data_IF_231385108815
#
_entry.id   IF_231385108815
#
_cell.length_a   1.000
_cell.length_b   1.000
_cell.length_c   1.000
_cell.angle_alpha   90.00
_cell.angle_beta   90.00
_cell.angle_gamma   90.00
#
_symmetry.space_group_name_H-M   'P 1'
#
loop_
_entity.id
_entity.type
_entity.pdbx_description
1 polymer ?
#
# COMPACT_ATOMS: atom_id res chain seq x y z
N UNK A 1 8.24 9.19 -0.89
CA UNK A 1 7.80 7.97 -0.05
C UNK A 1 9.00 6.89 -0.23
N UNK A 2 9.43 6.34 0.76
CA UNK A 2 10.54 5.77 0.94
C UNK A 2 11.46 4.50 -0.24
N UNK A 3 9.93 3.44 -0.33
CA UNK A 3 9.61 2.26 -1.53
C UNK A 3 10.21 2.74 -2.34
N UNK A 4 9.24 3.83 -3.03
CA UNK A 4 9.52 4.33 -4.29
C UNK A 4 11.03 4.93 -4.71
N UNK A 5 11.50 5.69 -3.47
CA UNK A 5 12.98 6.06 -4.24
C UNK A 5 13.91 5.34 -4.38
N UNK A 6 13.78 3.66 -3.40
CA UNK A 6 14.81 2.83 -3.19
C UNK A 6 14.69 1.83 -4.36
N UNK A 7 13.60 1.73 -5.14
CA UNK A 7 13.30 0.95 -6.04
C UNK A 7 14.31 1.35 -7.39
N UNK A 8 13.14 2.85 -7.53
CA UNK A 8 14.30 4.21 -8.58
C UNK A 8 15.15 3.77 -8.49
N UNK A 9 16.28 3.58 -7.85
CA UNK A 9 18.02 4.03 -7.03
C UNK A 9 17.75 2.38 -7.11
N UNK A 10 17.60 1.02 -7.49
CA UNK A 10 18.26 -0.06 -7.56
C UNK A 10 18.45 -0.40 -8.74
N UNK A 11 19.69 -1.15 -9.30
CA UNK A 11 20.20 -1.76 -10.50
C UNK A 11 19.61 -2.91 -11.01
N UNK A 12 18.81 -3.38 -10.23
CA UNK A 12 17.87 -4.71 -10.68
C UNK A 12 16.67 -4.34 -11.38
N UNK A 13 17.02 -4.72 -12.56
CA UNK A 13 15.91 -4.12 -13.69
C UNK A 13 14.94 -4.93 -13.51
N UNK A 14 14.53 -6.39 -12.99
CA UNK A 14 13.54 -7.11 -12.76
C UNK A 14 12.58 -7.08 -11.63
N UNK A 15 13.68 -6.25 -10.50
CA UNK A 15 12.76 -5.36 -9.32
C UNK A 15 12.34 -4.12 -9.88
N UNK A 16 13.03 -3.33 -10.91
CA UNK A 16 12.15 -2.08 -10.93
C UNK A 16 10.57 -2.31 -11.78
N UNK A 17 10.97 -3.60 -12.83
CA UNK A 17 9.88 -3.54 -13.92
C UNK A 17 8.53 -4.37 -13.07
N UNK A 18 8.69 -5.08 -12.40
CA UNK A 18 7.83 -5.31 -11.31
C UNK A 18 7.12 -4.92 -10.39
N UNK A 19 8.16 -3.46 -10.02
CA UNK A 19 7.35 -2.56 -9.03
C UNK A 19 6.31 -1.81 -9.76
N UNK A 20 7.27 -1.47 -11.21
CA UNK A 20 6.46 -0.28 -12.12
C UNK A 20 4.87 -0.93 -12.36
N UNK A 21 5.21 -2.17 -12.59
CA UNK A 21 4.10 -3.19 -13.07
C UNK A 21 2.68 -3.32 -11.90
N UNK A 22 3.07 -3.40 -10.62
CA UNK A 22 2.15 -3.59 -9.82
C UNK A 22 2.04 -2.38 -8.86
N UNK A 23 2.46 -1.25 -9.06
CA UNK A 23 2.34 0.35 -8.90
C UNK A 23 1.30 0.68 -10.03
N UNK A 24 1.33 0.53 -11.03
CA UNK A 24 0.71 1.31 -12.47
C UNK A 24 -0.70 0.03 -12.44
N UNK A 25 -1.24 -0.79 -12.32
CA UNK A 25 -2.28 -1.56 -11.50
C UNK A 25 -2.82 -1.65 -10.63
N UNK A 26 -2.27 -0.99 -9.30
CA UNK A 26 -3.00 -0.26 -8.39
C UNK A 26 -3.67 1.19 -8.36
N UNK A 27 -2.75 2.32 -9.33
CA UNK A 27 -3.37 3.59 -9.73
C UNK A 27 -4.62 3.68 -10.67
N UNK A 28 -4.59 2.34 -11.52
CA UNK A 28 -5.62 1.96 -12.05
C UNK A 28 -6.73 1.58 -11.16
N UNK A 29 -6.86 0.72 -9.74
CA UNK A 29 -7.82 0.57 -9.21
C UNK A 29 -8.10 1.68 -8.69
N UNK A 30 -7.42 3.02 -8.06
CA UNK A 30 -7.89 3.93 -7.27
C UNK A 30 -8.23 5.24 -8.51
N UNK A 31 -7.70 4.88 -9.58
CA UNK A 31 -8.69 5.69 -10.75
C UNK A 31 -10.50 4.86 -10.80
N UNK A 32 -10.51 4.10 -10.78
CA UNK A 32 -11.42 3.02 -11.44
C UNK A 32 -12.89 3.08 -10.52
N UNK A 33 -12.00 3.13 -8.88
CA UNK A 33 -12.98 2.51 -7.58
C UNK A 33 -12.64 3.77 -6.63
N UNK A 34 -13.77 4.28 -5.74
CA UNK A 34 -13.74 4.61 -4.87
C UNK A 34 -13.14 4.20 -3.51
N UNK A 35 -12.65 4.29 -2.69
CA UNK A 35 -11.85 3.74 -1.57
C UNK A 35 -12.61 2.89 -0.98
N UNK A 36 -13.93 3.68 -0.79
CA UNK A 36 -15.11 2.61 0.04
C UNK A 36 -15.26 1.84 -0.43
N UNK A 37 -14.99 1.56 -2.13
CA UNK A 37 -15.15 0.38 -3.23
C UNK A 37 -14.53 -0.87 -3.13
N UNK A 38 -13.08 -0.42 -2.46
CA UNK A 38 -12.09 -1.31 -2.64
C UNK A 38 -11.47 -1.58 -0.46
N UNK A 39 -11.24 -3.16 -0.91
CA UNK A 39 -10.43 -3.42 0.69
C UNK A 39 -9.84 -4.41 0.55
N UNK A 40 -8.50 -4.05 1.41
CA UNK A 40 -7.11 -4.90 1.11
C UNK A 40 -7.34 -5.90 2.28
N UNK A 41 -6.96 -7.23 1.72
CA UNK A 41 -7.11 -8.61 2.45
C UNK A 41 -6.01 -8.77 3.18
N UNK A 42 -5.37 -7.98 4.48
CA UNK A 42 -4.11 -8.41 5.12
C UNK A 42 -3.93 -10.15 5.74
N UNK A 43 -3.02 -10.30 6.19
CA UNK A 43 -2.87 -11.58 6.85
C UNK A 43 -1.44 -11.84 7.11
N UNK A 44 -0.54 -10.48 7.67
CA UNK A 44 0.56 -10.63 8.22
C UNK A 44 1.82 -11.31 7.29
N UNK A 45 1.53 -12.27 6.36
CA UNK A 45 2.51 -12.85 5.77
C UNK A 45 3.47 -11.96 4.30
N UNK A 46 3.97 -12.41 4.39
CA UNK A 46 5.55 -11.49 3.28
C UNK A 46 4.90 -11.09 2.42
N UNK A 47 3.88 -12.01 1.13
CA UNK A 47 3.09 -11.71 0.25
C UNK A 47 2.14 -10.17 0.56
N UNK A 48 1.28 -10.22 1.06
CA UNK A 48 0.29 -9.52 1.62
C UNK A 48 1.54 -7.72 2.52
N UNK A 49 2.19 -8.19 2.60
CA UNK A 49 3.35 -7.38 3.45
C UNK A 49 3.87 -6.49 2.32
N UNK A 50 4.35 -7.35 1.03
CA UNK A 50 4.87 -6.45 -0.09
C UNK A 50 3.81 -5.92 -0.98
N UNK A 51 2.39 -6.25 -1.06
CA UNK A 51 1.52 -5.67 -1.43
C UNK A 51 0.74 -4.07 -0.22
N UNK A 52 0.95 -4.41 1.32
CA UNK A 52 0.77 -3.46 1.97
C UNK A 52 1.54 -2.25 1.20
N UNK A 53 3.09 -2.45 1.27
CA UNK A 53 3.87 -1.28 1.25
C UNK A 53 3.40 -0.74 -0.69
N UNK A 54 3.34 -1.64 -1.56
CA UNK A 54 2.55 -1.13 -2.59
C UNK A 54 1.68 -0.11 -2.76
N UNK A 55 0.99 -0.42 -1.88
CA UNK A 55 -0.67 0.16 -1.49
C UNK A 55 0.07 1.52 -1.62
N UNK A 56 0.57 1.54 -0.33
CA UNK A 56 1.23 2.73 0.20
C UNK A 56 1.85 3.57 -0.89
N UNK A 57 2.84 2.76 -1.50
CA UNK A 57 3.71 3.36 -2.83
C UNK A 57 2.73 4.45 -3.91
N UNK A 58 1.46 2.87 -4.63
CA UNK A 58 0.50 3.51 -5.46
C UNK A 58 -0.73 4.72 -4.79
N UNK A 59 -0.60 5.15 -3.66
CA UNK A 59 -1.62 5.95 -3.37
C UNK A 59 -0.71 7.22 -3.02
N UNK A 60 0.31 7.12 -2.69
CA UNK A 60 1.68 8.34 -2.75
C UNK A 60 1.50 9.00 -4.08
N UNK A 61 1.99 8.02 -5.33
CA UNK A 61 1.70 8.59 -6.36
C UNK A 61 0.49 8.84 -7.59
N UNK A 62 -0.48 8.13 -6.35
CA UNK A 62 -1.51 8.63 -6.97
C UNK A 62 -2.21 10.28 -6.61
N UNK A 63 -2.01 10.47 -5.33
CA UNK A 63 -2.18 11.87 -4.93
C UNK A 63 -1.42 12.84 -5.22
N UNK A 64 -0.14 12.79 -6.34
CA UNK A 64 0.95 13.67 -6.75
C UNK A 64 0.15 13.72 -8.00
N UNK A 65 -0.30 12.64 -8.70
CA UNK A 65 -1.21 12.91 -10.17
C UNK A 65 -2.79 14.02 -9.84
N UNK A 66 -3.20 13.94 -8.91
CA UNK A 66 -4.21 14.61 -8.77
C UNK A 66 -4.22 16.58 -8.05
N UNK A 67 -3.10 16.20 -7.68
CA UNK A 67 -2.01 17.51 -7.12
C UNK A 67 -2.26 18.69 -8.00
N UNK A 68 -2.68 18.61 -8.99
CA UNK A 68 -2.79 19.87 -9.74
C UNK A 68 -3.80 20.83 -9.68
N UNK A 69 -4.46 20.76 -8.65
CA UNK A 69 -5.13 21.08 -7.82
C UNK A 69 -4.95 21.77 -6.46
N UNK A 70 -4.57 22.77 -5.89
CA UNK A 70 -4.46 23.47 -4.95
C UNK A 70 -4.71 23.12 -3.50
N UNK A 71 -4.10 21.57 -2.26
CA UNK A 71 -4.36 21.40 -1.30
C UNK A 71 -3.29 21.05 -0.59
N UNK A 72 -3.24 21.94 0.42
CA UNK A 72 -1.38 21.80 1.03
C UNK A 72 -1.88 20.38 1.78
N UNK A 73 -0.49 20.02 1.30
CA UNK A 73 -0.32 18.46 2.01
C UNK A 73 -0.12 18.18 3.78
N UNK A 74 -1.32 17.79 4.19
CA UNK A 74 -1.67 18.15 5.63
C UNK A 74 -0.84 16.29 5.80
N UNK A 75 -0.64 16.64 7.17
CA UNK A 75 0.18 14.77 7.75
C UNK A 75 -0.57 13.93 7.92
N UNK A 76 -2.11 14.14 7.42
CA UNK A 76 -3.11 13.04 6.84
C UNK A 76 -2.69 12.34 5.35
N UNK A 77 -1.88 12.93 4.71
CA UNK A 77 -1.93 12.69 3.15
C UNK A 77 -1.42 11.77 2.98
N UNK A 78 -0.75 10.82 4.50
CA UNK A 78 0.50 9.39 4.36
C UNK A 78 -0.73 8.21 4.75
N UNK A 79 -1.77 8.27 5.07
CA UNK A 79 -2.97 7.69 5.44
C UNK A 79 -3.65 7.12 3.80
N UNK A 80 -3.51 5.80 3.67
CA UNK A 80 -4.40 5.29 2.60
C UNK A 80 -5.81 5.07 2.77
N UNK A 81 -6.73 5.20 2.56
CA UNK A 81 -7.99 5.13 2.98
C UNK A 81 -8.45 3.75 2.82
N UNK A 82 -7.75 2.40 2.23
CA UNK A 82 -8.36 1.87 2.47
C UNK A 82 -8.41 0.74 3.76
N UNK A 83 -9.93 0.51 3.45
CA UNK A 83 -10.14 -0.75 4.38
C UNK A 83 -9.23 -1.81 4.60
N UNK A 84 -8.73 -2.27 5.49
CA UNK A 84 -8.24 -3.21 5.76
C UNK A 84 -8.86 -4.66 6.28
N UNK A 85 -9.18 -5.58 6.20
CA UNK A 85 -9.69 -7.21 6.47
C UNK A 85 -8.81 -8.01 7.04
N UNK A 86 -8.53 -8.46 8.15
CA UNK A 86 -7.73 -9.93 8.49
C UNK A 86 -8.84 -10.61 9.20
N UNK A 87 -8.39 -11.83 8.74
CA UNK A 87 -9.20 -12.91 9.41
C UNK A 87 -8.56 -13.60 10.45
N UNK A 88 -8.99 -13.46 11.91
CA UNK A 88 -8.20 -13.88 13.22
C UNK A 88 -8.85 -15.44 12.95
N UNK A 89 -7.80 -16.44 13.18
CA UNK A 89 -8.09 -17.90 13.27
C UNK A 89 -7.49 -18.36 14.41
N UNK A 90 -8.09 -19.16 15.24
CA UNK A 90 -7.39 -19.87 17.02
C UNK A 90 -6.06 -20.46 16.69
N UNK A 91 -5.90 -21.07 14.96
CA UNK A 91 -4.92 -21.69 14.42
C UNK A 91 -3.82 -21.05 13.93
N UNK A 92 -3.99 -19.56 14.28
CA UNK A 92 -2.76 -18.74 13.11
C UNK A 92 -1.88 -18.83 14.41
N UNK A 93 -0.34 -18.39 14.15
CA UNK A 93 0.65 -17.74 14.86
C UNK A 93 0.21 -16.69 15.46
N UNK A 94 0.54 -16.89 17.08
CA UNK A 94 0.27 -15.73 17.68
C UNK A 94 0.88 -14.37 17.39
N UNK A 95 2.33 -14.43 16.87
CA UNK A 95 3.02 -13.35 16.06
C UNK A 95 2.54 -13.30 15.30
N UNK A 96 1.82 -13.36 14.01
CA UNK A 96 0.91 -13.11 13.10
C UNK A 96 -0.11 -12.00 13.55
N UNK A 97 -0.73 -12.58 14.51
CA UNK A 97 -1.71 -11.60 15.23
C UNK A 97 -1.07 -10.42 15.53
N UNK A 98 -0.15 -10.45 16.14
CA UNK A 98 0.59 -9.36 17.36
C UNK A 98 1.41 -9.02 15.86
N UNK A 99 2.03 -9.30 14.89
CA UNK A 99 2.17 -7.88 14.05
C UNK A 99 1.05 -7.78 13.06
N UNK A 100 0.26 -8.10 12.85
CA UNK A 100 -0.82 -7.55 12.15
C UNK A 100 -1.16 -6.74 12.97
N UNK A 101 -1.46 -6.49 14.03
CA UNK A 101 -2.18 -5.09 15.10
C UNK A 101 -1.67 -4.15 15.45
N UNK A 102 0.11 -4.46 15.57
CA UNK A 102 0.71 -3.37 15.30
C UNK A 102 1.28 -2.91 14.28
N UNK A 103 0.94 -3.51 13.27
CA UNK A 103 1.44 -3.14 11.64
C UNK A 103 -0.34 -1.90 11.43
N UNK A 104 -1.43 -2.23 12.39
CA UNK A 104 -2.47 -1.98 11.72
C UNK A 104 -2.62 -0.48 12.72
N UNK A 105 -1.60 -0.10 13.79
CA UNK A 105 -1.50 0.84 14.80
C UNK A 105 -0.98 2.13 14.68
N UNK A 106 0.32 1.33 13.24
CA UNK A 106 1.06 2.87 12.67
C UNK A 106 0.33 3.46 11.47
#
# INVERSE_FOLDING_TARGET
MEIDRAIRESTDRRLQTKYQNAVYVIQRAFALYEFEQVAFSFNGGKDSTVLLHLLRAGYYLHQGKSECSNHHLSDDAHKCPIRTIYFETPCAFPEINSFTYETAAE
#
